data_IF_071264833072
#
_entry.id   IF_071264833072
#
_cell.length_a   1.000
_cell.length_b   1.000
_cell.length_c   1.000
_cell.angle_alpha   90.00
_cell.angle_beta   90.00
_cell.angle_gamma   90.00
#
_symmetry.space_group_name_H-M   'P 1'
#
loop_
_entity.id
_entity.type
_entity.pdbx_description
1 polymer ?
#
# COMPACT_ATOMS: atom_id res chain seq x y z
N UNK A 1 3.76 1.77 11.03
CA UNK A 1 3.35 2.71 10.39
C UNK A 1 1.94 2.63 9.31
N UNK A 2 0.89 3.47 8.77
CA UNK A 2 -0.49 3.99 8.51
C UNK A 2 0.13 4.19 6.96
N UNK A 3 -1.37 4.28 6.33
CA UNK A 3 -2.13 5.17 5.00
C UNK A 3 -2.85 4.62 4.24
N UNK A 4 -2.99 4.36 3.02
CA UNK A 4 -3.80 4.23 2.63
C UNK A 4 -3.45 3.10 1.32
N UNK A 5 -4.03 1.82 0.82
CA UNK A 5 -3.91 0.84 0.35
C UNK A 5 -4.78 0.37 -0.36
N UNK A 6 -5.07 1.08 -1.83
CA UNK A 6 -5.84 0.64 -2.95
C UNK A 6 -7.29 1.65 -2.69
N UNK A 7 -6.77 2.82 -2.18
CA UNK A 7 -8.28 3.22 -1.23
C UNK A 7 -8.60 3.15 0.23
N UNK A 8 -8.23 2.36 0.64
CA UNK A 8 -8.68 1.49 2.04
C UNK A 8 -7.55 1.87 2.81
N UNK A 9 -8.13 2.97 4.22
CA UNK A 9 -7.18 2.63 5.25
C UNK A 9 -6.25 1.70 5.97
N UNK A 10 -5.02 1.70 6.30
CA UNK A 10 -4.78 0.20 6.95
C UNK A 10 -3.64 0.95 8.18
N UNK A 11 -3.51 0.36 8.96
CA UNK A 11 -2.46 0.19 10.05
C UNK A 11 -1.30 -0.87 9.75
N UNK A 12 -0.37 -1.39 10.35
CA UNK A 12 0.64 -1.98 9.94
C UNK A 12 2.47 -1.72 10.19
N UNK A 13 3.23 -2.76 9.81
CA UNK A 13 4.42 -2.84 9.60
C UNK A 13 5.50 -2.94 8.82
N UNK A 14 6.37 -2.51 8.32
CA UNK A 14 7.19 -2.54 7.46
C UNK A 14 8.00 -3.64 7.89
N UNK A 15 7.65 -5.04 7.24
CA UNK A 15 8.37 -6.44 7.20
C UNK A 15 9.86 -6.42 6.71
N UNK A 16 10.25 -5.61 5.47
CA UNK A 16 11.12 -5.62 4.38
C UNK A 16 11.17 -4.22 3.92
N UNK A 17 12.20 -3.88 3.51
CA UNK A 17 12.44 -2.54 3.04
C UNK A 17 13.66 -2.58 1.69
N UNK A 18 13.82 -2.35 1.30
CA UNK A 18 14.79 -2.47 0.17
C UNK A 18 14.80 -0.80 -1.13
N UNK A 19 15.91 0.27 -1.26
CA UNK A 19 16.40 0.66 -1.80
C UNK A 19 16.30 0.20 -3.42
N UNK A 20 15.75 0.84 -4.20
CA UNK A 20 16.13 1.10 -5.55
C UNK A 20 16.34 2.41 -6.04
N UNK A 21 17.84 1.99 -6.76
CA UNK A 21 17.93 3.09 -7.20
C UNK A 21 18.57 4.29 -6.00
N UNK A 22 18.28 5.75 -6.15
CA UNK A 22 18.60 6.63 -5.54
C UNK A 22 17.88 7.35 -4.71
N UNK A 23 16.21 7.20 -4.77
CA UNK A 23 15.29 7.25 -4.48
C UNK A 23 14.05 6.80 -4.07
N UNK A 24 13.73 5.42 -4.41
CA UNK A 24 12.70 4.68 -4.64
C UNK A 24 13.20 3.62 -3.30
N UNK A 25 12.15 3.22 -2.74
CA UNK A 25 12.43 1.97 -1.70
C UNK A 25 11.17 0.59 -2.57
N UNK A 26 11.35 -0.36 -2.26
CA UNK A 26 10.41 -1.67 -2.35
C UNK A 26 10.39 -1.94 -1.37
N UNK A 27 8.94 -1.96 -0.42
CA UNK A 27 8.51 -2.36 0.94
C UNK A 27 7.81 -3.78 0.59
N UNK A 28 7.75 -4.32 1.60
CA UNK A 28 6.94 -5.27 2.17
C UNK A 28 6.39 -5.33 3.30
N UNK A 29 5.23 -4.75 3.39
CA UNK A 29 3.77 -4.01 4.44
C UNK A 29 3.24 -5.43 4.72
N UNK A 30 3.21 -5.43 6.20
CA UNK A 30 2.00 -6.35 7.04
C UNK A 30 1.17 -5.60 7.45
N UNK A 31 -0.19 -5.58 6.84
CA UNK A 31 -1.12 -4.96 7.78
C UNK A 31 -1.43 -5.43 9.22
N UNK A 32 -1.98 -4.69 10.70
CA UNK A 32 -2.35 -5.35 11.49
C UNK A 32 -3.62 -5.49 11.81
N UNK A 33 -4.54 -5.29 10.66
CA UNK A 33 -5.63 -5.99 10.28
C UNK A 33 -5.99 -6.37 8.94
N UNK A 34 -6.60 -7.94 7.96
CA UNK A 34 -6.75 -7.64 6.66
C UNK A 34 -7.56 -6.95 6.40
N UNK A 35 -7.29 -5.73 4.56
CA UNK A 35 -7.77 -5.27 4.34
C UNK A 35 -8.78 -5.55 3.49
N UNK A 36 -10.07 -5.65 3.06
CA UNK A 36 -10.81 -5.80 2.02
C UNK A 36 -10.52 -4.84 1.23
N UNK A 37 -9.96 -4.70 -0.21
CA UNK A 37 -9.20 -4.20 -1.44
C UNK A 37 -10.47 -3.65 -2.29
N UNK A 38 -11.70 -4.47 -2.36
CA UNK A 38 -12.86 -4.79 -3.13
C UNK A 38 -14.21 -3.68 -2.60
N UNK A 39 -14.78 -2.57 -3.44
CA UNK A 39 -15.98 -2.20 -2.26
C UNK A 39 -17.26 -2.59 -2.99
N UNK A 40 -17.11 -4.17 -3.62
CA UNK A 40 -18.25 -4.49 -3.63
C UNK A 40 -18.91 -5.28 -2.39
N UNK A 41 -20.85 -5.37 -2.13
CA UNK A 41 -21.39 -5.85 -1.01
C UNK A 41 -20.86 -7.14 -1.42
N UNK A 42 -20.89 -8.27 -3.10
CA UNK A 42 -20.66 -9.49 -3.38
C UNK A 42 -19.50 -9.98 -3.28
N UNK A 43 -18.48 -9.74 -3.41
CA UNK A 43 -16.92 -10.02 -3.50
C UNK A 43 -16.39 -9.34 -2.49
N UNK A 44 -14.88 -10.26 -1.51
CA UNK A 44 -14.18 -9.86 -1.19
C UNK A 44 -12.75 -10.28 -1.63
N UNK A 45 -11.95 -9.58 -0.92
CA UNK A 45 -10.62 -9.40 -1.41
C UNK A 45 -9.39 -8.83 -0.58
N UNK A 46 -9.63 -9.77 0.17
CA UNK A 46 -8.76 -9.67 1.75
C UNK A 46 -6.65 -9.62 1.21
N UNK A 47 -6.44 -8.37 1.79
CA UNK A 47 -4.90 -8.49 1.94
C UNK A 47 -4.43 -8.34 3.13
N UNK A 48 -3.94 -9.03 3.75
CA UNK A 48 -3.01 -8.98 4.67
C UNK A 48 -1.13 -8.25 4.87
N UNK A 49 -0.69 -8.54 3.73
CA UNK A 49 0.38 -8.44 3.14
C UNK A 49 0.69 -8.52 1.82
N UNK A 50 1.42 -7.27 1.71
CA UNK A 50 1.25 -6.39 0.03
C UNK A 50 2.66 -6.08 -0.27
N UNK A 51 3.59 -6.03 -1.66
CA UNK A 51 4.59 -5.85 -1.45
C UNK A 51 4.25 -4.22 -2.41
N UNK A 52 5.01 -3.27 -2.29
CA UNK A 52 4.55 -2.19 -3.13
C UNK A 52 6.29 -1.23 -3.38
N UNK A 53 6.65 -0.44 -4.71
CA UNK A 53 7.73 0.60 -4.75
C UNK A 53 7.09 1.83 -4.47
N UNK A 54 7.30 2.73 -3.48
CA UNK A 54 7.11 4.28 -3.78
C UNK A 54 8.97 5.15 -3.52
N UNK A 55 7.97 5.91 -4.12
CA UNK A 55 8.92 7.03 -4.27
C UNK A 55 8.94 8.07 -2.79
N UNK A 56 10.01 8.96 -2.74
CA UNK A 56 10.30 9.94 -1.76
C UNK A 56 9.04 10.96 -1.11
N UNK A 57 8.20 10.69 -1.95
CA UNK A 57 6.82 11.23 -1.39
C UNK A 57 6.03 10.38 -0.13
N UNK A 58 5.95 8.88 -0.33
CA UNK A 58 5.87 7.89 0.36
C UNK A 58 4.63 7.54 -0.51
N UNK A 59 4.66 7.62 -1.79
CA UNK A 59 3.81 7.43 -2.64
C UNK A 59 4.04 6.03 -3.96
N UNK A 60 3.10 5.12 -4.34
CA UNK A 60 3.27 4.26 -5.71
C UNK A 60 3.55 5.34 -6.80
N UNK A 61 4.24 4.65 -7.80
CA UNK A 61 3.75 5.19 -9.26
C UNK A 61 2.38 4.65 -10.11
N UNK A 62 2.23 3.52 -9.03
CA UNK A 62 1.27 2.40 -9.74
C UNK A 62 -0.32 3.39 -8.95
N UNK A 63 -1.34 3.32 -10.61
CA UNK A 63 -2.59 4.50 -10.19
C UNK A 63 -3.64 3.44 -10.31
N UNK A 64 -4.65 3.75 -9.10
CA UNK A 64 -5.99 3.07 -9.56
C UNK A 64 -6.87 4.08 -11.02
N UNK A 65 -7.93 3.62 -11.25
CA UNK A 65 -8.52 3.61 -12.28
C UNK A 65 -9.28 5.09 -12.04
N UNK A 66 -9.53 5.99 -10.75
CA UNK A 66 -9.69 7.42 -10.32
C UNK A 66 -8.20 8.10 -10.18
N UNK A 67 -7.26 7.76 -10.80
CA UNK A 67 -5.47 8.44 -10.76
C UNK A 67 -4.93 8.52 -9.36
N UNK A 68 -5.60 7.60 -8.08
CA UNK A 68 -4.83 8.10 -6.81
C UNK A 68 -3.43 6.83 -6.95
N UNK A 69 -2.69 7.18 -6.10
CA UNK A 69 -1.75 5.94 -5.64
C UNK A 69 -2.56 4.83 -5.15
N UNK A 70 -2.02 3.66 -5.90
CA UNK A 70 -2.36 2.24 -4.72
C UNK A 70 -1.66 2.16 -3.86
N UNK A 71 -0.76 2.78 -3.08
CA UNK A 71 0.03 2.72 -2.28
C UNK A 71 0.36 4.14 -1.81
N UNK A 72 -0.03 4.93 -0.40
CA UNK A 72 0.24 6.16 -0.17
C UNK A 72 0.72 5.86 1.59
N UNK A 73 1.60 6.01 1.96
CA UNK A 73 2.40 6.18 3.51
C UNK A 73 1.97 7.22 4.30
N UNK A 74 1.55 7.42 5.13
CA UNK A 74 1.12 8.58 5.91
C UNK A 74 2.08 8.25 7.31
N UNK A 75 2.36 9.61 8.09
CA UNK A 75 2.72 9.41 9.49
C UNK A 75 2.02 9.20 10.86
#
# INVERSE_FOLDING_TARGET
VSGQYLGHRFTGEIKAARSIGSTHWALTLVFDQAVDVVESAHFSNLRRQVNCTVGPDGRSSAKTSNGQAQMVLES
#
